data_IF_670283601103
#
_entry.id   IF_670283601103
#
_cell.length_a   1.000
_cell.length_b   1.000
_cell.length_c   1.000
_cell.angle_alpha   90.00
_cell.angle_beta   90.00
_cell.angle_gamma   90.00
#
_symmetry.space_group_name_H-M   'P 1'
#
loop_
_entity.id
_entity.type
_entity.pdbx_description
1 polymer ?
#
# COMPACT_ATOMS: atom_id res chain seq x y z
N UNK A 1 -13.37 -20.22 1.35
CA UNK A 1 -12.48 -19.56 0.92
C UNK A 1 -13.40 -18.29 -0.17
N UNK A 2 -13.63 -17.25 0.56
CA UNK A 2 -14.66 -16.70 -0.49
C UNK A 2 -14.70 -14.99 0.20
N UNK A 3 -13.96 -14.89 1.01
CA UNK A 3 -14.21 -13.15 2.09
C UNK A 3 -12.79 -12.89 2.09
N UNK A 4 -11.96 -13.30 2.33
CA UNK A 4 -10.75 -12.79 2.40
C UNK A 4 -9.71 -12.99 0.94
N UNK A 5 -10.04 -13.41 0.21
CA UNK A 5 -9.35 -13.22 -1.15
C UNK A 5 -10.36 -12.20 -2.08
N UNK A 6 -11.26 -11.41 -1.42
CA UNK A 6 -12.29 -10.63 -2.19
C UNK A 6 -11.83 -9.18 -1.32
N UNK A 7 -11.52 -9.03 0.07
CA UNK A 7 -10.75 -8.33 0.95
C UNK A 7 -9.56 -7.94 0.19
N UNK A 8 -8.97 -8.99 -0.01
CA UNK A 8 -7.46 -8.27 -0.98
C UNK A 8 -7.37 -8.06 -2.50
N UNK A 9 -8.15 -8.41 -3.41
CA UNK A 9 -8.72 -8.18 -4.67
C UNK A 9 -8.96 -6.51 -4.72
N UNK A 10 -9.88 -6.34 -3.60
CA UNK A 10 -10.45 -4.99 -3.56
C UNK A 10 -9.33 -3.93 -2.64
N UNK A 11 -8.43 -4.55 -2.28
CA UNK A 11 -7.24 -3.61 -1.34
C UNK A 11 -6.67 -3.33 -2.80
N UNK A 12 -6.30 -4.29 -3.58
CA UNK A 12 -4.88 -3.73 -4.48
C UNK A 12 -5.76 -3.07 -5.62
N UNK A 13 -6.85 -3.23 -6.00
CA UNK A 13 -7.62 -2.11 -6.92
C UNK A 13 -7.20 -0.68 -6.16
N UNK A 14 -8.43 -0.91 -4.98
CA UNK A 14 -8.37 0.23 -4.42
C UNK A 14 -6.89 1.39 -4.83
N UNK A 15 -5.61 0.60 -4.14
CA UNK A 15 -4.43 1.07 -3.81
C UNK A 15 -4.29 1.63 -5.44
N UNK A 16 -4.43 0.87 -6.59
CA UNK A 16 -3.73 1.59 -7.93
C UNK A 16 -4.84 2.60 -8.26
N UNK A 17 -6.19 2.82 -7.70
CA UNK A 17 -6.90 3.65 -8.57
C UNK A 17 -6.24 5.05 -7.84
N UNK A 18 -6.08 5.15 -6.14
CA UNK A 18 -5.73 5.76 -5.27
C UNK A 18 -4.05 6.05 -6.03
N UNK A 19 -2.97 5.63 -5.97
CA UNK A 19 -1.53 6.06 -6.89
C UNK A 19 -2.17 6.45 -7.72
N UNK A 20 -3.08 5.83 -9.04
CA UNK A 20 -3.34 6.80 -10.30
C UNK A 20 -4.22 8.29 -10.35
N UNK A 21 -4.56 8.23 -9.24
CA UNK A 21 -5.28 9.89 -8.89
C UNK A 21 -4.31 10.83 -8.05
N UNK A 22 -3.06 10.36 -7.02
CA UNK A 22 -2.54 11.07 -7.06
C UNK A 22 -1.13 11.40 -7.83
N UNK A 23 -1.04 10.64 -8.68
CA UNK A 23 0.26 10.96 -9.41
C UNK A 23 -0.59 11.84 -10.57
N UNK A 24 -2.15 11.89 -11.02
CA UNK A 24 -2.69 13.07 -11.58
C UNK A 24 -2.74 14.59 -11.18
N UNK A 25 -2.75 14.42 -9.43
CA UNK A 25 -2.98 15.64 -9.01
C UNK A 25 -1.23 15.99 -8.61
N UNK A 26 -0.15 15.51 -8.54
CA UNK A 26 0.97 16.06 -8.81
C UNK A 26 1.30 16.34 -10.19
N UNK A 27 1.06 15.97 -11.45
CA UNK A 27 1.04 16.85 -12.83
C UNK A 27 0.35 18.12 -12.56
N UNK A 28 -0.44 18.20 -11.68
CA UNK A 28 -1.48 19.65 -11.88
C UNK A 28 -0.31 20.73 -11.03
N UNK A 29 -0.47 21.68 -11.63
CA UNK A 29 0.33 22.96 -11.01
C UNK A 29 -0.34 24.55 -10.97
N UNK A 30 -0.71 24.43 -10.33
CA UNK A 30 -1.06 26.37 -9.66
C UNK A 30 -0.31 27.30 -10.55
N UNK A 31 -0.60 28.65 -10.81
CA UNK A 31 0.04 29.82 -11.53
C UNK A 31 0.31 30.78 -10.24
N UNK A 32 0.06 30.17 -8.47
CA UNK A 32 0.20 30.60 -7.38
C UNK A 32 -0.22 29.33 -6.29
N UNK A 33 -0.13 30.39 -5.02
CA UNK A 33 -0.66 29.71 -4.00
C UNK A 33 -2.23 29.34 -4.19
N UNK A 34 -2.88 28.73 -4.84
CA UNK A 34 -4.06 28.25 -4.95
C UNK A 34 -4.83 27.17 -5.05
N UNK A 35 -3.83 25.98 -4.94
CA UNK A 35 -4.22 24.42 -4.65
C UNK A 35 -4.52 24.16 -3.23
N UNK A 36 -5.79 24.16 -2.82
CA UNK A 36 -6.13 23.27 -1.60
C UNK A 36 -6.06 22.25 -1.62
N UNK A 37 -5.68 21.40 0.20
CA UNK A 37 -5.53 20.10 -0.04
C UNK A 37 -5.44 19.97 1.28
N UNK A 38 -7.23 19.71 1.71
CA UNK A 38 -7.89 19.09 2.77
C UNK A 38 -7.61 17.73 3.90
N UNK A 39 -7.09 17.50 4.51
CA UNK A 39 -7.16 15.66 5.17
C UNK A 39 -7.76 16.26 6.38
N UNK A 40 -8.85 15.20 6.63
CA UNK A 40 -10.10 15.24 7.55
C UNK A 40 -9.76 13.62 8.09
N UNK A 41 -9.50 13.45 9.53
CA UNK A 41 -9.95 11.93 10.46
C UNK A 41 -11.16 11.75 10.30
N UNK A 42 -11.51 10.36 10.62
CA UNK A 42 -12.57 9.88 10.94
C UNK A 42 -13.34 10.41 11.85
N UNK A 43 -12.65 10.59 13.11
CA UNK A 43 -13.40 11.54 14.09
C UNK A 43 -13.76 12.53 14.11
N UNK A 44 -13.09 13.93 13.32
CA UNK A 44 -13.68 15.26 12.83
C UNK A 44 -14.76 15.17 12.59
N UNK A 45 -15.68 16.30 13.31
CA UNK A 45 -16.92 16.61 12.59
C UNK A 45 -16.97 17.27 11.52
N UNK A 46 -17.36 17.15 9.99
CA UNK A 46 -17.74 17.90 8.89
C UNK A 46 -17.67 19.14 9.31
N UNK A 47 -18.96 19.33 10.10
CA UNK A 47 -19.28 20.73 10.28
C UNK A 47 -18.09 21.69 11.06
N UNK A 48 -16.84 21.03 11.47
CA UNK A 48 -15.99 21.76 12.16
C UNK A 48 -15.33 22.69 10.99
N UNK A 49 -14.66 21.03 9.38
CA UNK A 49 -14.01 21.15 8.36
C UNK A 49 -14.97 22.42 8.06
N UNK A 50 -16.13 22.27 7.84
CA UNK A 50 -17.28 23.28 6.87
C UNK A 50 -16.73 24.92 7.39
N UNK A 51 -16.78 24.93 8.97
CA UNK A 51 -16.81 26.03 9.68
C UNK A 51 -15.52 26.55 9.51
N UNK A 52 -13.71 25.79 9.40
CA UNK A 52 -12.58 26.29 8.92
C UNK A 52 -12.70 26.71 7.44
N UNK A 53 -13.01 26.22 6.40
CA UNK A 53 -13.48 26.68 5.33
C UNK A 53 -13.67 27.70 5.05
N UNK A 54 -15.04 28.06 5.84
CA UNK A 54 -16.00 29.14 5.48
C UNK A 54 -14.81 30.26 6.19
N UNK A 55 -14.33 29.85 7.43
CA UNK A 55 -13.05 31.19 8.10
C UNK A 55 -12.27 31.05 6.95
N UNK A 56 -11.34 30.41 6.27
CA UNK A 56 -10.60 30.50 5.21
C UNK A 56 -10.83 31.30 4.00
N UNK A 57 -12.08 30.94 3.51
CA UNK A 57 -12.36 31.59 2.40
C UNK A 57 -12.93 32.84 2.98
N UNK A 58 -13.18 33.43 3.98
CA UNK A 58 -12.94 34.85 4.60
C UNK A 58 -11.72 35.67 4.19
N UNK A 59 -11.06 34.85 4.86
CA UNK A 59 -9.14 35.71 5.39
C UNK A 59 -9.14 35.40 3.71
N UNK A 60 -9.45 34.50 3.13
CA UNK A 60 -8.52 34.91 1.46
C UNK A 60 -9.32 36.06 0.84
N UNK A 61 -9.84 37.02 1.39
CA UNK A 61 -10.84 38.11 0.79
C UNK A 61 -9.27 39.10 0.92
N UNK A 62 -8.16 39.13 1.78
CA UNK A 62 -7.05 39.92 2.06
C UNK A 62 -5.59 39.68 1.02
N UNK A 63 -5.99 38.39 0.07
CA UNK A 63 -4.98 38.47 -0.55
C UNK A 63 -5.10 39.29 -1.80
N UNK A 64 -4.06 39.80 -2.13
CA UNK A 64 -3.37 41.33 -2.90
C UNK A 64 -3.93 41.23 -4.80
N UNK A 65 -3.53 39.84 -4.61
CA UNK A 65 -3.73 39.29 -6.26
C UNK A 65 -5.03 38.95 -6.53
N UNK A 66 -5.95 39.24 -7.03
CA UNK A 66 -7.24 39.62 -7.78
C UNK A 66 -7.25 37.97 -7.99
N UNK A 67 -6.65 37.73 -8.96
CA UNK A 67 -6.35 36.50 -9.30
C UNK A 67 -6.55 35.25 -8.54
N UNK A 68 -5.56 34.85 -7.60
CA UNK A 68 -5.32 34.43 -6.71
C UNK A 68 -6.18 34.36 -5.73
N UNK A 69 -6.65 35.17 -5.05
CA UNK A 69 -7.84 35.77 -4.54
C UNK A 69 -9.26 35.06 -5.17
N UNK A 70 -9.46 35.15 -5.69
CA UNK A 70 -10.63 34.46 -6.88
C UNK A 70 -10.48 32.72 -7.01
N UNK A 71 -9.47 32.52 -7.36
CA UNK A 71 -9.38 31.27 -7.44
C UNK A 71 -9.07 29.95 -6.24
N UNK A 72 -8.77 30.75 -5.25
CA UNK A 72 -8.76 29.92 -3.42
C UNK A 72 -10.42 30.29 -3.43
N UNK A 73 -10.83 31.55 -3.12
CA UNK A 73 -12.13 31.25 -2.99
C UNK A 73 -12.94 30.47 -3.99
N UNK A 74 -12.68 30.39 -5.03
CA UNK A 74 -13.94 29.63 -5.38
C UNK A 74 -13.02 28.06 -5.37
N UNK A 75 -11.87 27.69 -5.28
CA UNK A 75 -11.86 26.11 -4.77
C UNK A 75 -12.32 26.03 -3.52
N UNK A 76 -12.42 27.03 -2.45
CA UNK A 76 -12.98 26.80 -1.10
C UNK A 76 -14.51 26.34 -1.07
N UNK A 77 -14.85 27.39 -2.24
CA UNK A 77 -16.50 27.38 -2.32
C UNK A 77 -16.64 25.81 -2.89
N UNK A 78 -15.75 25.47 -3.88
CA UNK A 78 -15.89 23.62 -4.29
C UNK A 78 -15.78 22.64 -3.15
N UNK A 79 -15.05 23.04 -2.20
CA UNK A 79 -14.96 22.01 -0.87
C UNK A 79 -16.09 22.09 -0.27
N UNK A 80 -16.67 23.56 -0.46
CA UNK A 80 -17.87 23.30 1.01
C UNK A 80 -19.20 22.95 -0.10
N UNK A 81 -19.40 23.22 -1.39
CA UNK A 81 -20.46 22.51 -1.76
C UNK A 81 -20.42 20.71 -2.40
N UNK A 82 -19.38 20.37 -2.03
CA UNK A 82 -18.94 18.85 -1.71
C UNK A 82 -18.84 18.43 -0.64
N UNK A 83 -18.86 19.32 0.31
CA UNK A 83 -18.93 18.55 1.76
C UNK A 83 -20.39 17.99 2.07
N UNK A 84 -21.06 19.11 1.48
CA UNK A 84 -22.78 18.56 1.89
C UNK A 84 -23.28 17.66 1.26
N UNK A 85 -22.38 16.64 0.47
CA UNK A 85 -22.59 15.19 0.01
C UNK A 85 -22.36 14.26 1.17
N UNK A 86 -21.74 14.61 2.50
CA UNK A 86 -21.76 13.93 3.51
C UNK A 86 -22.15 14.23 4.81
N UNK A 87 -22.42 13.24 5.68
CA UNK A 87 -22.75 13.63 6.44
C UNK A 87 -22.04 13.20 7.72
N UNK A 88 -21.01 11.88 7.42
CA UNK A 88 -19.56 11.82 8.22
C UNK A 88 -18.66 11.94 7.61
N UNK A 89 -17.46 11.36 8.24
CA UNK A 89 -16.32 11.08 7.64
C UNK A 89 -16.47 9.77 7.61
N UNK A 90 -16.42 9.31 6.46
CA UNK A 90 -16.21 7.87 6.16
C UNK A 90 -15.27 6.92 6.64
N UNK A 91 -14.76 6.26 6.88
CA UNK A 91 -13.71 5.07 7.01
C UNK A 91 -12.58 5.33 7.23
N UNK A 92 -11.86 5.33 7.71
CA UNK A 92 -10.07 6.00 8.00
C UNK A 92 -10.01 7.41 7.23
N UNK A 93 -11.02 8.23 7.32
CA UNK A 93 -11.25 9.57 6.86
C UNK A 93 -11.38 9.64 5.46
N UNK A 94 -11.27 11.30 4.77
CA UNK A 94 -11.08 11.47 3.77
C UNK A 94 -10.37 12.80 3.43
N UNK A 95 -9.74 12.71 2.29
CA UNK A 95 -8.77 14.06 1.84
C UNK A 95 -9.54 14.62 0.57
N UNK A 96 -9.24 16.15 0.42
CA UNK A 96 -9.99 16.83 -0.37
C UNK A 96 -9.23 17.67 -0.98
N UNK A 97 -9.17 17.86 -1.59
CA UNK A 97 -8.16 18.31 -3.63
C UNK A 97 -9.08 19.46 -3.80
N UNK A 98 -9.10 20.78 -4.11
CA UNK A 98 -9.63 21.71 -4.75
C UNK A 98 -8.56 22.85 -5.63
N UNK A 99 -8.69 23.01 -6.38
CA UNK A 99 -7.79 24.11 -7.24
C UNK A 99 -8.07 24.75 -8.51
N UNK A 100 -7.23 25.70 -9.08
CA UNK A 100 -7.76 25.91 -10.32
C UNK A 100 -5.97 25.97 -10.91
N UNK A 101 -5.98 24.92 -11.81
CA UNK A 101 -4.82 24.16 -12.34
C UNK A 101 -4.99 25.17 -13.93
N UNK A 102 -3.18 25.55 -14.46
CA UNK A 102 -3.11 26.00 -15.65
C UNK A 102 -3.46 24.93 -16.32
N UNK A 103 -3.92 25.43 -17.64
CA UNK A 103 -4.07 24.46 -18.66
C UNK A 103 -3.19 25.08 -19.96
N UNK A 104 -2.33 26.10 -19.86
CA UNK A 104 -1.49 26.37 -21.04
C UNK A 104 -2.87 27.19 -21.65
N UNK A 105 -1.89 28.32 -22.18
CA UNK A 105 -2.59 29.44 -23.46
C UNK A 105 -3.22 30.73 -22.08
N UNK A 106 -2.88 30.18 -20.78
CA UNK A 106 -3.77 30.97 -19.84
C UNK A 106 -5.18 30.79 -19.52
N UNK A 107 -5.38 29.70 -19.94
CA UNK A 107 -6.47 28.97 -19.14
C UNK A 107 -6.44 28.76 -18.03
N UNK A 108 -7.19 28.59 -17.47
CA UNK A 108 -7.45 27.52 -16.07
C UNK A 108 -8.98 26.73 -15.82
N UNK A 109 -8.56 25.97 -15.56
CA UNK A 109 -9.60 24.83 -14.98
C UNK A 109 -9.50 24.42 -13.55
N UNK A 110 -11.12 24.55 -13.10
CA UNK A 110 -11.08 24.29 -11.95
C UNK A 110 -11.43 22.60 -11.66
N UNK A 111 -10.23 21.99 -10.77
CA UNK A 111 -10.36 20.30 -10.14
C UNK A 111 -10.76 20.57 -8.71
N UNK A 112 -11.68 19.69 -8.84
CA UNK A 112 -11.78 19.04 -7.45
C UNK A 112 -12.24 17.72 -7.33
N UNK A 113 -11.43 17.09 -6.40
CA UNK A 113 -11.19 15.45 -6.53
C UNK A 113 -11.22 15.07 -4.73
N UNK A 114 -12.10 14.08 -4.57
CA UNK A 114 -12.26 13.83 -3.41
C UNK A 114 -11.31 12.16 -3.24
N UNK A 115 -10.91 12.16 -2.23
CA UNK A 115 -10.38 10.80 -2.06
C UNK A 115 -10.80 9.93 -0.60
N UNK A 116 -11.94 9.01 -0.32
CA UNK A 116 -12.70 8.91 0.53
C UNK A 116 -12.14 7.45 0.80
N UNK A 117 -11.67 7.07 2.38
CA UNK A 117 -11.22 6.04 2.49
C UNK A 117 -10.38 5.55 2.21
N UNK A 118 -8.82 6.36 2.97
CA UNK A 118 -7.87 6.13 2.41
C UNK A 118 -6.92 4.63 3.12
N UNK A 119 -5.99 4.29 2.49
CA UNK A 119 -5.99 2.60 3.08
C UNK A 119 -5.36 2.92 4.56
N UNK A 120 -4.84 4.10 4.80
CA UNK A 120 -4.41 4.17 6.38
C UNK A 120 -5.28 5.11 6.54
N UNK A 121 -5.63 4.92 8.01
CA UNK A 121 -6.42 6.00 8.74
C UNK A 121 -5.68 7.89 8.82
N UNK A 122 -6.37 8.69 8.72
CA UNK A 122 -5.49 9.89 8.85
C UNK A 122 -5.61 10.59 10.07
N UNK A 123 -4.42 11.09 9.75
CA UNK A 123 -4.26 10.50 12.13
C UNK A 123 -4.94 12.51 12.39
N UNK A 124 -4.65 13.35 11.64
CA UNK A 124 -4.68 14.40 12.03
C UNK A 124 -5.44 15.45 11.05
N UNK A 125 -6.29 16.17 11.37
CA UNK A 125 -6.78 17.17 10.62
C UNK A 125 -5.79 18.57 10.37
N UNK A 126 -5.44 18.52 8.70
CA UNK A 126 -4.74 19.24 8.10
C UNK A 126 -5.42 20.08 7.12
N UNK A 127 -5.00 21.50 6.89
CA UNK A 127 -5.12 22.25 5.65
C UNK A 127 -4.11 23.03 5.09
N UNK A 128 -3.97 23.14 4.10
CA UNK A 128 -2.66 23.32 3.68
C UNK A 128 -3.29 23.51 1.79
N UNK A 129 -2.16 25.10 1.61
CA UNK A 129 -2.72 26.27 0.54
C UNK A 129 -1.41 26.15 -0.36
N UNK A 130 -1.00 25.95 -1.38
CA UNK A 130 0.21 26.16 -2.24
C UNK A 130 0.03 25.84 -3.62
N UNK A 131 1.21 26.03 -3.99
CA UNK A 131 1.25 25.79 -5.68
C UNK A 131 1.03 24.64 -6.49
N UNK A 132 1.21 23.62 -5.64
CA UNK A 132 0.97 21.89 -5.60
C UNK A 132 0.19 21.54 -5.09
N UNK A 133 -0.65 20.42 -5.21
CA UNK A 133 -1.45 19.70 -3.85
C UNK A 133 -0.51 18.95 -2.87
N UNK A 134 -0.99 18.93 -1.89
CA UNK A 134 0.20 17.68 -0.65
C UNK A 134 -0.36 16.51 -0.67
N UNK A 135 0.09 15.66 -1.81
CA UNK A 135 0.01 14.31 -1.94
C UNK A 135 1.42 13.53 -0.94
N UNK A 136 2.03 14.07 -0.59
CA UNK A 136 2.98 13.30 0.28
C UNK A 136 2.55 12.25 1.15
N UNK A 137 1.38 13.14 2.24
CA UNK A 137 1.27 12.08 2.93
C UNK A 137 0.63 10.84 2.74
N UNK A 138 -0.38 10.62 1.51
CA UNK A 138 -0.83 9.50 0.88
C UNK A 138 -0.01 8.64 0.35
N UNK A 139 0.77 9.40 -0.48
CA UNK A 139 2.11 8.20 -0.95
C UNK A 139 2.67 7.59 0.37
N UNK A 140 2.89 7.91 1.32
CA UNK A 140 3.09 7.29 2.37
C UNK A 140 2.39 6.14 2.89
N UNK A 141 1.17 6.90 2.60
CA UNK A 141 0.31 5.24 3.41
C UNK A 141 -0.15 4.48 1.90
N UNK A 142 0.37 4.60 0.63
CA UNK A 142 -0.09 3.61 -0.69
C UNK A 142 1.59 2.28 -0.78
N UNK A 143 2.42 3.01 0.49
CA UNK A 143 3.47 2.08 0.10
C UNK A 143 2.86 0.65 1.15
N UNK A 144 2.83 -0.49 0.34
CA UNK A 144 2.62 -1.74 0.88
C UNK A 144 3.32 -1.75 2.45
N UNK A 145 2.30 -2.27 3.30
CA UNK A 145 2.60 -2.45 4.60
C UNK A 145 2.08 -3.45 5.00
N UNK A 146 2.53 -5.20 5.66
CA UNK A 146 2.11 -5.87 5.62
C UNK A 146 1.51 -5.98 7.27
N UNK A 147 1.32 -6.88 8.28
CA UNK A 147 0.71 -6.99 9.58
C UNK A 147 2.13 -7.62 10.00
N UNK A 148 2.82 -6.92 11.05
CA UNK A 148 3.73 -7.70 11.77
C UNK A 148 3.81 -7.28 13.03
N UNK A 149 3.63 -8.64 14.05
CA UNK A 149 3.76 -8.72 14.95
C UNK A 149 5.61 -8.09 15.57
N UNK A 150 4.93 -7.57 16.50
CA UNK A 150 6.40 -7.00 17.20
C UNK A 150 6.56 -7.51 18.92
N UNK A 151 7.34 -8.36 19.08
CA UNK A 151 7.95 -8.72 20.30
C UNK A 151 9.36 -7.87 21.05
N UNK A 152 9.48 -7.27 21.98
CA UNK A 152 10.53 -6.53 22.53
C UNK A 152 10.70 -6.97 23.85
N UNK A 153 12.27 -7.26 24.03
CA UNK A 153 12.30 -7.76 25.61
C UNK A 153 13.46 -7.73 25.97
N UNK A 154 13.87 -7.25 27.93
CA UNK A 154 14.98 -8.11 28.43
C UNK A 154 14.53 -8.23 29.40
N UNK A 155 15.63 -8.95 30.31
CA UNK A 155 15.42 -9.48 32.29
C UNK A 155 14.49 -8.53 33.12
N UNK A 156 14.10 -7.43 32.14
CA UNK A 156 13.47 -6.25 33.34
C UNK A 156 12.02 -5.74 33.31
N UNK A 157 11.66 -6.09 31.57
CA UNK A 157 10.56 -5.80 31.25
C UNK A 157 9.97 -6.62 29.25
N UNK A 158 9.22 -6.39 28.96
CA UNK A 158 8.96 -7.16 27.74
C UNK A 158 7.60 -5.77 26.82
N UNK A 159 7.54 -5.77 26.12
CA UNK A 159 6.27 -5.11 25.37
C UNK A 159 6.23 -5.79 23.91
N UNK A 160 4.80 -5.86 23.90
CA UNK A 160 4.20 -6.96 22.68
C UNK A 160 2.96 -6.02 21.79
N UNK A 161 3.33 -5.80 20.55
CA UNK A 161 2.24 -4.83 20.36
C UNK A 161 2.15 -4.84 18.56
N UNK A 162 1.64 -4.31 17.81
CA UNK A 162 1.65 -4.78 16.20
C UNK A 162 2.62 -3.27 15.14
N UNK A 163 2.71 -3.90 14.58
CA UNK A 163 3.05 -2.98 12.99
C UNK A 163 2.16 -3.00 12.35
N UNK A 164 0.86 -2.39 12.48
CA UNK A 164 0.05 -1.99 11.21
C UNK A 164 0.20 -0.79 10.39
N UNK A 165 0.86 -1.07 8.78
CA UNK A 165 1.22 0.03 7.96
C UNK A 165 3.05 0.83 8.68
N UNK A 166 2.78 1.45 9.04
CA UNK A 166 3.60 2.44 9.63
C UNK A 166 3.29 2.58 11.02
N UNK A 167 2.44 2.43 11.40
CA UNK A 167 2.08 2.63 12.92
C UNK A 167 2.24 1.18 13.93
N UNK A 168 2.92 1.64 14.67
CA UNK A 168 3.55 0.80 15.95
C UNK A 168 1.93 1.04 17.16
N UNK A 169 1.62 0.08 16.94
CA UNK A 169 0.63 -0.17 18.34
C UNK A 169 0.63 -1.28 19.73
N UNK A 170 1.31 -0.21 20.37
CA UNK A 170 1.95 -1.33 21.74
C UNK A 170 0.11 -1.89 22.28
N UNK A 171 0.73 -3.27 22.27
CA UNK A 171 -1.14 -3.77 23.27
C UNK A 171 -0.98 -4.69 24.51
N UNK A 172 0.47 -5.54 24.70
CA UNK A 172 0.28 -5.83 25.53
C UNK A 172 1.70 -5.57 26.51
N UNK A 173 1.92 -5.58 28.01
CA UNK A 173 3.76 -5.28 28.34
C UNK A 173 3.63 -6.39 29.82
N UNK A 174 4.71 -6.04 29.77
CA UNK A 174 4.88 -7.48 31.22
C UNK A 174 6.67 -6.19 32.13
N UNK A 175 6.40 -6.54 33.61
CA UNK A 175 7.27 -6.38 34.17
C UNK A 175 7.98 -7.28 34.69
N UNK A 176 9.30 -7.39 34.60
CA UNK A 176 10.03 -9.08 35.11
C UNK A 176 10.30 -8.62 37.12
N UNK A 177 9.93 -9.92 37.59
CA UNK A 177 10.54 -10.23 38.81
C UNK A 177 11.78 -10.88 38.71
N UNK A 178 12.67 -11.06 37.91
CA UNK A 178 13.81 -11.77 37.94
C UNK A 178 14.82 -11.06 38.58
N UNK A 179 15.70 -11.23 39.57
CA UNK A 179 16.34 -11.20 40.70
C UNK A 179 17.57 -10.40 40.28
N UNK A 180 18.51 -9.66 40.48
CA UNK A 180 19.40 -9.29 39.92
C UNK A 180 20.52 -9.91 40.10
N UNK A 181 21.95 -10.25 39.42
CA UNK A 181 23.02 -10.79 39.46
C UNK A 181 23.50 -10.82 40.90
N UNK A 182 23.68 -11.69 41.31
CA UNK A 182 24.72 -11.61 42.88
C UNK A 182 25.98 -11.80 42.98
N UNK A 183 26.51 -10.82 43.32
CA UNK A 183 28.15 -10.23 43.39
C UNK A 183 28.74 -10.97 44.31
N UNK A 184 27.93 -11.17 45.51
CA UNK A 184 28.26 -11.76 46.77
C UNK A 184 28.67 -13.45 46.60
N UNK A 185 29.81 -13.86 46.79
CA UNK A 185 29.54 -15.90 46.55
C UNK A 185 29.32 -16.10 48.19
N UNK A 186 29.08 -17.50 48.00
CA UNK A 186 28.60 -18.48 48.99
C UNK A 186 28.07 -19.65 49.29
N UNK A 187 27.58 -20.21 50.25
CA UNK A 187 26.85 -21.93 50.04
C UNK A 187 25.57 -21.42 49.39
N UNK A 188 24.92 -20.46 49.43
CA UNK A 188 23.74 -19.97 48.90
C UNK A 188 23.79 -19.55 47.46
N UNK A 189 24.90 -18.93 47.35
CA UNK A 189 25.14 -18.67 45.95
C UNK A 189 24.51 -19.55 44.33
N UNK A 190 24.77 -20.69 44.71
CA UNK A 190 23.98 -21.73 43.92
C UNK A 190 22.45 -21.74 43.67
N UNK A 191 21.70 -22.15 44.99
CA UNK A 191 20.55 -21.47 45.34
C UNK A 191 19.86 -20.10 44.34
N UNK A 192 20.53 -19.68 45.02
CA UNK A 192 19.95 -17.89 44.13
C UNK A 192 19.86 -17.46 42.37
N UNK A 193 20.93 -18.64 42.43
CA UNK A 193 21.41 -18.83 40.59
C UNK A 193 20.17 -19.75 40.02
N UNK A 194 19.92 -20.09 40.75
CA UNK A 194 18.96 -21.05 40.47
C UNK A 194 17.27 -20.36 40.35
N UNK A 195 17.14 -20.20 41.49
CA UNK A 195 15.59 -19.35 41.48
C UNK A 195 16.02 -18.26 40.30
N UNK A 196 17.08 -17.80 40.33
CA UNK A 196 17.15 -16.39 38.80
C UNK A 196 16.75 -17.22 37.80
N UNK A 197 17.64 -18.14 37.57
CA UNK A 197 16.97 -18.90 35.80
C UNK A 197 15.54 -19.40 36.12
N UNK A 198 14.75 -20.24 37.00
CA UNK A 198 13.57 -20.27 37.19
C UNK A 198 12.68 -18.97 36.66
N UNK A 199 13.18 -18.06 37.68
CA UNK A 199 12.51 -16.67 37.13
C UNK A 199 12.58 -15.76 35.61
N UNK A 200 13.50 -16.42 35.34
CA UNK A 200 13.99 -16.01 33.63
C UNK A 200 12.86 -17.02 32.68
N UNK A 201 12.94 -18.12 32.92
CA UNK A 201 12.26 -18.96 32.43
C UNK A 201 10.26 -18.36 32.28
N UNK A 202 10.11 -18.47 33.65
CA UNK A 202 8.89 -17.99 34.28
C UNK A 202 8.30 -16.97 33.17
N UNK A 203 9.50 -15.70 33.41
CA UNK A 203 9.44 -14.41 32.08
C UNK A 203 9.36 -14.73 31.08
N UNK A 204 9.53 -15.43 30.33
CA UNK A 204 9.78 -16.01 28.82
C UNK A 204 8.49 -16.57 28.60
N UNK A 205 7.62 -17.53 29.62
CA UNK A 205 6.51 -18.15 29.18
C UNK A 205 5.71 -16.92 29.37
N UNK A 206 5.71 -16.14 30.12
CA UNK A 206 4.47 -15.16 30.22
C UNK A 206 4.55 -14.24 29.09
N UNK A 207 5.87 -13.80 28.78
CA UNK A 207 5.89 -13.04 27.29
C UNK A 207 5.49 -13.97 26.03
N UNK A 208 6.11 -15.24 25.80
CA UNK A 208 5.28 -15.83 24.71
C UNK A 208 3.75 -15.96 25.01
N UNK A 209 3.26 -16.62 26.22
CA UNK A 209 2.03 -16.24 26.38
C UNK A 209 1.20 -14.95 25.95
N UNK A 210 2.14 -13.41 25.93
CA UNK A 210 1.00 -12.49 25.57
C UNK A 210 1.62 -12.81 23.74
N UNK A 211 2.45 -13.07 23.26
CA UNK A 211 2.36 -13.04 22.17
C UNK A 211 1.25 -14.04 21.55
N UNK A 212 1.49 -15.14 22.09
CA UNK A 212 0.22 -16.06 21.90
C UNK A 212 -1.06 -15.89 21.80
N UNK A 213 -1.47 -15.42 22.69
CA UNK A 213 -3.09 -14.81 23.10
C UNK A 213 -3.12 -13.41 22.16
N UNK A 214 -2.15 -12.50 21.53
CA UNK A 214 -2.23 -11.42 20.50
C UNK A 214 -2.08 -12.48 19.65
N UNK A 215 -1.10 -13.09 18.97
CA UNK A 215 -0.61 -13.21 17.43
C UNK A 215 -1.22 -14.41 16.82
N UNK A 216 -1.86 -15.30 17.37
CA UNK A 216 -2.16 -16.75 17.21
C UNK A 216 -3.90 -16.80 16.54
N UNK A 217 -4.68 -15.45 17.06
CA UNK A 217 -5.77 -15.24 16.75
C UNK A 217 -5.67 -14.86 14.78
N UNK A 218 -4.92 -13.89 14.50
CA UNK A 218 -4.66 -13.34 13.48
C UNK A 218 -3.51 -13.83 12.61
N UNK A 219 -2.84 -14.64 13.19
CA UNK A 219 -2.01 -15.55 12.25
C UNK A 219 -1.89 -15.86 11.21
N UNK A 220 -2.92 -15.69 10.25
CA UNK A 220 -3.10 -15.92 8.65
C UNK A 220 -3.16 -14.78 8.06
N UNK A 221 -3.52 -13.64 8.80
CA UNK A 221 -3.23 -12.25 8.14
C UNK A 221 -2.08 -11.53 8.67
N UNK A 222 -1.07 -12.39 9.36
CA UNK A 222 0.19 -11.62 9.53
C UNK A 222 1.23 -11.99 8.51
N UNK A 223 1.89 -11.51 8.20
CA UNK A 223 3.42 -11.18 7.25
C UNK A 223 4.48 -12.10 8.50
N UNK A 224 4.48 -11.35 9.56
CA UNK A 224 5.85 -12.46 10.52
C UNK A 224 5.54 -11.63 11.50
N UNK A 225 6.25 -12.00 12.71
CA UNK A 225 6.91 -11.32 13.74
C UNK A 225 8.38 -10.80 13.95
N UNK A 226 8.27 -9.96 14.12
CA UNK A 226 9.99 -9.36 14.44
C UNK A 226 10.17 -9.62 15.86
N UNK A 227 11.28 -9.73 16.58
CA UNK A 227 11.96 -10.05 18.16
C UNK A 227 12.59 -9.01 18.19
N UNK A 228 12.99 -8.19 19.11
CA UNK A 228 13.95 -7.41 19.71
C UNK A 228 14.59 -7.18 20.94
N UNK A 229 14.89 -7.14 21.43
CA UNK A 229 15.87 -7.35 22.47
C UNK A 229 17.58 -7.35 22.28
N UNK A 230 17.99 -6.82 24.13
CA UNK A 230 19.83 -6.70 23.95
C UNK A 230 20.04 -8.38 24.07
N UNK A 231 20.97 -8.65 23.32
CA UNK A 231 21.94 -9.89 23.66
C UNK A 231 22.15 -10.21 24.96
N UNK A 232 22.76 -11.44 25.83
CA UNK A 232 21.81 -12.41 24.81
C UNK A 232 20.74 -13.08 24.88
N UNK A 233 19.73 -11.75 25.86
CA UNK A 233 18.24 -12.60 26.24
C UNK A 233 17.58 -12.42 25.11
N UNK A 234 17.42 -12.01 23.78
CA UNK A 234 16.45 -12.55 22.55
C UNK A 234 17.03 -13.89 22.06
N UNK A 235 18.31 -13.96 22.18
CA UNK A 235 18.71 -15.33 21.69
C UNK A 235 18.35 -16.84 22.48
N UNK A 236 18.16 -16.60 24.23
CA UNK A 236 17.72 -17.21 25.30
C UNK A 236 16.20 -17.71 24.62
N UNK A 237 15.63 -16.08 24.23
CA UNK A 237 14.24 -16.83 24.04
C UNK A 237 13.39 -17.57 22.99
N UNK A 238 14.11 -16.71 21.68
CA UNK A 238 14.18 -17.60 20.52
C UNK A 238 14.39 -19.27 20.89
N UNK A 239 15.74 -19.22 21.13
CA UNK A 239 16.27 -21.07 21.16
C UNK A 239 15.40 -21.67 22.56
N UNK A 240 14.68 -21.14 23.04
CA UNK A 240 14.23 -21.54 24.34
C UNK A 240 12.98 -22.64 24.11
N UNK A 241 12.60 -22.31 22.92
CA UNK A 241 10.91 -23.03 22.58
C UNK A 241 9.97 -22.56 23.54
N UNK A 242 9.93 -21.48 23.58
CA UNK A 242 8.91 -20.77 24.55
C UNK A 242 7.65 -20.13 23.68
N UNK A 243 7.75 -19.81 22.37
CA UNK A 243 6.82 -19.35 21.40
C UNK A 243 6.12 -20.65 20.95
N UNK A 244 4.90 -20.20 20.44
CA UNK A 244 4.06 -21.02 19.80
C UNK A 244 4.80 -21.70 18.21
N UNK A 245 5.16 -22.63 18.28
CA UNK A 245 5.51 -22.78 16.73
C UNK A 245 5.54 -22.47 15.56
N UNK A 246 3.89 -22.39 15.55
CA UNK A 246 3.52 -21.06 14.27
C UNK A 246 3.90 -19.87 14.30
N UNK A 247 4.03 -19.24 15.73
CA UNK A 247 4.74 -18.24 15.45
C UNK A 247 6.12 -18.05 15.63
N UNK A 248 6.78 -19.14 15.38
CA UNK A 248 8.37 -19.09 15.67
C UNK A 248 9.09 -19.55 14.13
N UNK A 249 7.81 -20.24 13.40
CA UNK A 249 8.47 -20.48 12.15
C UNK A 249 7.85 -18.87 11.13
N UNK A 250 7.23 -17.98 11.77
CA UNK A 250 6.85 -16.83 11.15
C UNK A 250 7.89 -15.88 11.95
N UNK A 251 8.83 -15.92 12.36
CA UNK A 251 9.96 -14.79 12.68
C UNK A 251 10.81 -14.99 11.57
N UNK A 252 10.88 -13.41 11.46
CA UNK A 252 11.57 -12.79 10.18
C UNK A 252 12.95 -12.82 10.46
N UNK A 253 13.24 -12.17 11.81
CA UNK A 253 14.57 -11.82 12.42
C UNK A 253 14.59 -11.24 13.81
N UNK A 254 16.30 -11.26 14.20
CA UNK A 254 16.46 -11.11 15.48
C UNK A 254 16.90 -9.66 15.56
N UNK A 255 16.36 -8.68 16.24
CA UNK A 255 17.29 -7.17 16.47
C UNK A 255 17.87 -6.56 17.73
N UNK A 256 19.01 -6.04 17.45
CA UNK A 256 19.54 -5.81 18.90
C UNK A 256 18.41 -4.64 19.50
N UNK A 257 17.81 -4.12 20.21
CA UNK A 257 17.30 -2.81 20.93
C UNK A 257 17.50 -3.09 22.02
N UNK A 258 18.27 -1.20 22.59
CA UNK A 258 18.52 -1.06 23.75
C UNK A 258 17.30 -1.05 24.65
N UNK A 259 16.15 -0.44 24.43
CA UNK A 259 14.85 0.53 24.84
C UNK A 259 14.08 -0.92 24.85
N UNK A 260 13.34 -1.12 25.83
CA UNK A 260 12.31 -2.54 26.08
C UNK A 260 11.05 -2.29 26.57
N UNK A 261 10.74 -0.89 26.99
CA UNK A 261 9.55 -0.03 26.94
C UNK A 261 8.55 0.24 25.53
N UNK A 262 7.91 0.79 25.70
CA UNK A 262 6.74 0.95 24.73
C UNK A 262 7.55 1.51 23.37
N UNK A 263 8.82 2.98 23.54
CA UNK A 263 9.88 3.13 22.47
C UNK A 263 10.43 2.05 21.88
N UNK A 264 10.86 1.10 22.66
CA UNK A 264 11.58 -0.15 21.96
C UNK A 264 10.96 -1.05 20.65
N UNK A 265 9.76 -0.73 20.52
CA UNK A 265 8.73 -1.67 20.00
C UNK A 265 9.20 -0.67 18.11
N UNK A 266 9.20 0.85 18.64
CA UNK A 266 9.65 1.69 17.40
C UNK A 266 11.50 1.09 17.37
N UNK A 267 12.03 1.52 17.94
CA UNK A 267 13.76 0.95 17.52
C UNK A 267 13.77 -0.22 16.96
N UNK A 268 12.50 -1.65 17.64
CA UNK A 268 12.76 -2.44 16.95
C UNK A 268 12.37 -2.26 15.49
N UNK A 269 11.35 -1.62 14.87
CA UNK A 269 10.85 -1.56 13.08
C UNK A 269 11.51 -0.85 12.81
N UNK A 270 12.66 0.57 13.19
CA UNK A 270 13.69 0.92 12.66
C UNK A 270 14.74 -0.10 12.31
N UNK A 271 14.67 -0.82 13.47
CA UNK A 271 16.31 -1.57 12.74
C UNK A 271 16.03 -2.69 11.74
N UNK A 272 14.49 -3.20 11.53
CA UNK A 272 14.21 -3.94 10.67
C UNK A 272 13.48 -3.68 9.35
N UNK A 273 13.76 -2.64 9.25
CA UNK A 273 12.98 -1.77 7.90
C UNK A 273 13.64 -2.73 6.96
N UNK A 274 14.86 -2.70 6.57
CA UNK A 274 15.84 -3.34 5.43
C UNK A 274 14.98 -5.53 5.35
N UNK A 275 14.91 -5.64 6.46
CA UNK A 275 14.00 -7.33 6.36
C UNK A 275 12.57 -6.88 6.32
N UNK A 276 11.91 -6.29 6.26
CA UNK A 276 10.36 -5.55 6.01
C UNK A 276 10.22 -5.54 4.61
N UNK A 277 11.09 -4.45 4.39
CA UNK A 277 11.15 -4.43 2.82
C UNK A 277 11.28 -5.54 2.12
N UNK A 278 12.48 -6.61 2.19
CA UNK A 278 13.11 -7.85 1.92
C UNK A 278 11.78 -8.63 1.81
N UNK A 279 10.56 -8.39 2.97
CA UNK A 279 9.65 -9.59 3.20
C UNK A 279 8.43 -9.19 2.45
N UNK A 280 8.36 -8.01 2.29
CA UNK A 280 7.09 -7.10 1.16
C UNK A 280 6.99 -7.21 0.07
N UNK A 281 8.50 -7.84 -0.86
CA UNK A 281 8.80 -8.21 -1.61
C UNK A 281 8.61 -10.03 -2.28
N UNK A 282 8.50 -10.50 -1.02
CA UNK A 282 8.16 -12.83 -0.77
C UNK A 282 7.62 -12.83 -1.67
N UNK A 283 6.29 -12.35 -1.75
CA UNK A 283 4.97 -12.99 -2.72
C UNK A 283 5.41 -12.65 -4.27
N UNK A 284 5.38 -11.21 -4.82
CA UNK A 284 6.21 -11.14 -5.84
C UNK A 284 7.59 -11.89 -6.41
N UNK A 285 8.13 -12.28 -5.74
CA UNK A 285 9.66 -12.97 -6.15
C UNK A 285 8.83 -14.28 -6.14
N UNK A 286 8.00 -14.94 -5.65
CA UNK A 286 7.83 -16.26 -5.89
C UNK A 286 7.13 -16.82 -7.02
N UNK A 287 5.87 -15.33 -7.04
CA UNK A 287 4.92 -15.95 -8.52
C UNK A 287 5.85 -15.58 -10.04
N UNK A 288 6.61 -14.30 -9.45
CA UNK A 288 7.44 -14.02 -10.50
C UNK A 288 8.28 -15.26 -10.78
N UNK A 289 9.18 -16.06 -10.03
CA UNK A 289 9.45 -17.05 -9.85
C UNK A 289 8.40 -18.22 -10.40
N UNK A 290 7.59 -18.67 -10.35
CA UNK A 290 6.37 -19.48 -10.98
C UNK A 290 6.15 -19.22 -12.39
N UNK A 291 6.18 -17.72 -12.90
CA UNK A 291 6.29 -17.10 -14.02
C UNK A 291 7.22 -17.25 -14.99
N UNK A 292 8.24 -17.25 -14.41
CA UNK A 292 9.84 -17.89 -15.08
C UNK A 292 9.65 -18.84 -15.37
N UNK A 293 9.28 -20.21 -14.48
CA UNK A 293 9.50 -21.44 -14.39
C UNK A 293 8.67 -22.02 -15.81
N UNK A 294 7.19 -21.60 -15.82
CA UNK A 294 6.48 -21.82 -16.59
C UNK A 294 6.72 -21.21 -17.78
N UNK A 295 7.54 -20.32 -18.20
CA UNK A 295 8.14 -19.47 -19.31
C UNK A 295 8.85 -20.69 -19.62
N UNK A 296 9.89 -21.10 -19.03
CA UNK A 296 11.40 -21.83 -19.44
C UNK A 296 10.79 -23.35 -20.15
N UNK A 297 10.32 -24.01 -18.77
CA UNK A 297 10.02 -25.38 -18.86
C UNK A 297 8.37 -26.12 -18.82
N UNK A 298 7.76 -25.05 -18.49
CA UNK A 298 6.54 -25.05 -18.89
C UNK A 298 5.76 -24.80 -20.33
N UNK A 299 4.17 -24.59 -20.20
CA UNK A 299 3.47 -23.75 -21.41
C UNK A 299 2.32 -23.48 -21.08
N UNK A 300 2.65 -22.76 -19.70
CA UNK A 300 1.74 -21.83 -18.85
C UNK A 300 1.89 -20.76 -18.77
N UNK A 301 2.29 -20.10 -19.60
CA UNK A 301 2.80 -18.60 -19.21
C UNK A 301 2.22 -17.77 -20.25
N UNK A 302 2.01 -16.52 -20.62
CA UNK A 302 1.02 -15.85 -21.09
C UNK A 302 2.30 -14.11 -21.02
N UNK A 303 2.63 -13.51 -21.56
CA UNK A 303 2.83 -12.30 -21.94
C UNK A 303 2.88 -11.85 -22.83
N UNK A 304 3.03 -10.16 -22.96
CA UNK A 304 2.67 -9.18 -23.66
C UNK A 304 0.79 -8.76 -23.57
N UNK A 305 0.47 -7.41 -23.76
CA UNK A 305 -1.02 -7.12 -23.98
C UNK A 305 -1.69 -8.18 -24.47
N UNK A 306 -1.44 -8.36 -25.79
CA UNK A 306 -2.60 -9.06 -26.84
C UNK A 306 -2.76 -10.02 -26.69
N UNK A 307 -1.44 -11.23 -26.04
CA UNK A 307 -1.32 -12.54 -25.68
C UNK A 307 -2.17 -12.76 -24.72
N UNK A 308 -2.10 -11.89 -23.67
CA UNK A 308 -2.50 -12.02 -22.29
C UNK A 308 -3.88 -11.37 -21.93
N UNK A 309 -4.43 -10.30 -23.13
CA UNK A 309 -5.65 -10.15 -23.44
C UNK A 309 -6.96 -11.26 -23.59
N UNK A 310 -6.03 -11.85 -24.69
CA UNK A 310 -6.54 -13.30 -25.52
C UNK A 310 -6.97 -14.37 -24.79
N UNK A 311 -6.17 -14.70 -23.80
CA UNK A 311 -5.76 -15.39 -22.83
C UNK A 311 -7.41 -15.18 -21.80
N UNK A 312 -7.38 -14.28 -21.18
CA UNK A 312 -7.63 -13.53 -20.46
C UNK A 312 -9.41 -13.57 -21.04
N UNK A 313 -9.83 -13.41 -22.27
CA UNK A 313 -11.23 -13.34 -22.83
C UNK A 313 -11.65 -15.02 -22.70
N UNK A 314 -10.55 -15.96 -22.89
CA UNK A 314 -10.88 -17.22 -22.74
C UNK A 314 -11.10 -17.82 -21.36
N UNK A 315 -10.61 -16.98 -20.93
CA UNK A 315 -10.97 -17.46 -19.09
C UNK A 315 -9.48 -18.08 -18.90
N UNK A 316 -8.80 -18.28 -19.53
CA UNK A 316 -7.55 -19.41 -19.20
C UNK A 316 -6.51 -18.89 -18.49
N UNK A 317 -6.09 -17.51 -17.91
CA UNK A 317 -5.29 -17.26 -17.10
C UNK A 317 -5.78 -17.15 -15.56
N UNK A 318 -4.89 -17.88 -14.79
CA UNK A 318 -5.09 -18.04 -13.13
C UNK A 318 -4.71 -17.09 -12.57
N UNK A 319 -4.23 -16.41 -12.91
CA UNK A 319 -3.53 -15.35 -12.64
C UNK A 319 -2.89 -13.92 -12.90
N UNK A 320 -3.09 -12.83 -13.41
CA UNK A 320 -2.85 -11.69 -14.01
C UNK A 320 -1.50 -11.04 -13.56
N UNK A 321 -0.42 -11.12 -13.86
CA UNK A 321 0.43 -9.87 -13.29
C UNK A 321 0.69 -8.87 -14.06
N UNK A 322 0.41 -7.95 -13.17
CA UNK A 322 0.66 -6.51 -13.84
C UNK A 322 2.19 -5.69 -13.25
N UNK A 323 2.94 -4.83 -13.98
CA UNK A 323 3.61 -4.53 -13.15
C UNK A 323 3.17 -2.54 -12.72
N UNK A 324 3.37 -2.53 -11.31
CA UNK A 324 2.74 -1.13 -10.38
C UNK A 324 3.94 -0.19 -11.47
N UNK A 325 4.35 0.13 -12.28
CA UNK A 325 4.99 0.85 -12.82
C UNK A 325 4.28 1.02 -14.51
N UNK A 326 3.62 0.11 -14.45
CA UNK A 326 2.63 0.14 -16.00
C UNK A 326 2.12 1.86 -16.08
N UNK A 327 2.39 2.24 -17.29
CA UNK A 327 1.87 3.42 -17.52
C UNK A 327 1.63 3.62 -19.11
N UNK A 328 1.03 3.11 -19.52
CA UNK A 328 0.44 3.05 -20.75
C UNK A 328 -1.53 2.80 -20.98
N UNK A 329 -1.90 3.01 -21.80
CA UNK A 329 -3.38 3.46 -22.58
C UNK A 329 -3.34 2.45 -23.56
N UNK A 330 -4.52 1.74 -23.58
CA UNK A 330 -5.09 0.92 -24.45
C UNK A 330 -6.18 2.13 -24.94
N UNK A 331 -6.22 1.72 -26.66
CA UNK A 331 -6.89 2.21 -27.59
C UNK A 331 -7.71 1.62 -28.64
N UNK A 332 -8.49 1.30 -28.09
CA UNK A 332 -9.75 0.51 -28.63
C UNK A 332 -10.29 0.85 -30.39
N UNK A 333 -10.10 0.40 -31.49
CA UNK A 333 -10.43 0.68 -32.62
C UNK A 333 -11.41 -0.39 -32.79
N UNK A 334 -12.66 0.11 -33.96
CA UNK A 334 -13.39 -0.84 -34.33
C UNK A 334 -13.37 -0.59 -35.69
N UNK A 335 -13.07 -1.26 -36.65
CA UNK A 335 -12.93 -1.09 -38.05
C UNK A 335 -14.49 -1.48 -38.49
N UNK A 336 -14.44 -0.74 -39.90
CA UNK A 336 -15.87 -0.74 -40.85
C UNK A 336 -16.25 -2.41 -41.05
N UNK A 337 -15.66 -3.58 -40.74
CA UNK A 337 -15.52 -4.91 -41.27
C UNK A 337 -15.96 -5.38 -39.84
N UNK A 338 -16.29 -4.79 -38.46
CA UNK A 338 -16.38 -5.28 -37.44
C UNK A 338 -15.29 -6.11 -36.51
N UNK A 339 -13.80 -5.80 -36.87
CA UNK A 339 -13.10 -6.11 -36.11
C UNK A 339 -12.97 -5.28 -35.09
N UNK A 340 -12.26 -5.83 -34.06
CA UNK A 340 -11.97 -5.25 -33.09
C UNK A 340 -10.25 -5.07 -32.68
N UNK A 341 -9.61 -4.46 -32.77
CA UNK A 341 -7.88 -4.06 -32.65
C UNK A 341 -7.83 -3.26 -31.14
N UNK A 342 -6.72 -3.87 -31.25
CA UNK A 342 -6.32 -2.62 -29.63
C UNK A 342 -4.54 -2.33 -29.84
N UNK A 343 -4.40 -0.75 -29.85
CA UNK A 343 -3.14 -0.70 -29.58
C UNK A 343 -2.75 0.20 -27.99
N UNK A 344 -1.50 -0.38 -27.82
CA UNK A 344 -0.76 -0.26 -26.29
C UNK A 344 -0.16 1.67 -26.66
N UNK A 345 -0.36 2.49 -26.16
CA UNK A 345 0.42 3.33 -26.24
C UNK A 345 0.50 4.28 -24.84
N UNK A 346 1.84 4.40 -24.69
CA UNK A 346 2.45 5.38 -23.37
C UNK A 346 1.19 6.43 -23.22
N UNK A 347 1.15 6.77 -22.05
CA UNK A 347 -0.29 7.36 -21.49
C UNK A 347 0.15 9.05 -22.03
N UNK A 348 1.42 9.29 -22.05
CA UNK A 348 1.85 10.57 -22.87
C UNK A 348 1.31 10.93 -23.93
N UNK A 349 1.12 10.01 -24.84
CA UNK A 349 1.46 9.70 -26.15
C UNK A 349 -0.04 10.33 -27.06
N UNK A 350 -0.60 11.08 -27.84
CA UNK A 350 -1.93 11.67 -28.69
C UNK A 350 -2.41 9.75 -29.30
N UNK A 351 -3.40 9.78 -29.30
CA UNK A 351 -3.99 8.49 -30.56
C UNK A 351 -3.68 9.05 -32.17
N UNK A 352 -3.20 7.99 -32.30
CA UNK A 352 -2.93 7.70 -33.83
C UNK A 352 -4.06 7.43 -34.62
N UNK A 353 -3.89 7.50 -35.73
CA UNK A 353 -4.76 6.59 -37.17
C UNK A 353 -3.96 5.25 -36.81
N UNK A 354 -4.98 4.42 -37.09
CA UNK A 354 -4.65 3.01 -37.05
C UNK A 354 -4.80 2.19 -38.14
N UNK A 355 -3.59 1.36 -38.66
CA UNK A 355 -3.99 0.32 -40.13
C UNK A 355 -4.28 -1.10 -39.73
N UNK A 356 -5.67 -1.08 -39.66
CA UNK A 356 -6.15 -2.62 -39.32
C UNK A 356 -5.13 -3.50 -40.00
N UNK A 357 -4.46 -4.75 -39.54
CA UNK A 357 -3.93 -5.67 -39.38
C UNK A 357 -4.63 -6.82 -40.43
N UNK A 358 -5.66 -6.67 -40.20
CA UNK A 358 -7.07 -7.62 -40.94
C UNK A 358 -7.88 -7.35 -42.29
N UNK A 359 -7.62 -5.81 -42.15
CA UNK A 359 -8.39 -5.23 -43.83
C UNK A 359 -7.85 -4.31 -44.07
N UNK A 360 -6.59 -4.06 -43.31
CA UNK A 360 -5.95 -2.39 -44.08
C UNK A 360 -6.49 -1.28 -44.25
N UNK A 361 -8.12 -1.42 -43.41
CA UNK A 361 -8.43 -0.10 -43.40
C UNK A 361 -7.97 0.39 -42.06
N UNK A 362 -7.81 1.97 -42.60
CA UNK A 362 -7.47 2.82 -41.51
C UNK A 362 -8.60 3.46 -40.85
N UNK A 363 -8.10 3.43 -39.51
CA UNK A 363 -9.26 4.22 -38.17
C UNK A 363 -8.49 5.45 -37.80
N UNK A 364 -9.38 6.26 -38.34
CA UNK A 364 -9.10 7.43 -37.59
C UNK A 364 -8.84 7.84 -35.97
N UNK A 365 -7.76 8.69 -35.43
CA UNK A 365 -7.64 8.43 -33.78
C UNK A 365 -8.66 9.49 -33.26
N UNK A 366 -10.25 9.98 -33.46
CA UNK A 366 -11.09 10.00 -33.05
C UNK A 366 -11.79 9.08 -32.73
N UNK A 367 -11.64 7.72 -33.74
CA UNK A 367 -12.73 6.79 -33.60
C UNK A 367 -12.26 5.50 -32.04
N UNK A 368 -11.00 5.73 -31.90
CA UNK A 368 -10.18 5.24 -30.84
C UNK A 368 -11.24 5.60 -29.92
N UNK A 369 -11.60 4.63 -28.52
CA UNK A 369 -11.64 4.67 -27.28
C UNK A 369 -10.86 4.31 -26.76
N UNK A 370 -10.21 5.27 -25.72
CA UNK A 370 -8.99 5.27 -24.78
C UNK A 370 -9.44 5.09 -23.71
N UNK A 371 -8.52 3.90 -23.13
CA UNK A 371 -9.24 3.62 -21.44
C UNK A 371 -7.50 3.41 -21.08
N UNK A 372 -7.77 2.71 -19.84
CA UNK A 372 -6.56 2.92 -19.21
C UNK A 372 -5.90 1.29 -18.88
N UNK A 373 -4.64 0.76 -19.54
CA UNK A 373 -4.51 -0.75 -19.90
C UNK A 373 -4.71 -1.33 -18.49
N UNK A 374 -4.77 -1.15 -17.29
CA UNK A 374 -4.67 -1.59 -16.51
C UNK A 374 -5.95 -1.68 -16.02
N UNK A 375 -7.12 -0.80 -15.52
CA UNK A 375 -8.50 -0.53 -15.89
C UNK A 375 -9.26 -1.52 -16.44
N UNK A 376 -8.50 -1.72 -18.28
CA UNK A 376 -8.78 -3.12 -19.23
C UNK A 376 -9.09 -4.06 -18.56
N UNK A 377 -7.96 -4.16 -18.32
CA UNK A 377 -7.32 -5.72 -18.11
C UNK A 377 -7.73 -6.23 -16.56
N UNK A 378 -7.73 -5.44 -15.41
CA UNK A 378 -8.79 -5.88 -14.29
C UNK A 378 -10.43 -6.29 -14.81
N UNK A 379 -10.99 -5.21 -16.08
CA UNK A 379 -12.18 -5.52 -16.00
C UNK A 379 -12.57 -6.82 -16.75
N UNK A 380 -11.69 -6.90 -17.69
CA UNK A 380 -11.38 -8.60 -17.88
C UNK A 380 -11.38 -9.61 -17.18
N UNK A 381 -10.54 -9.49 -15.92
CA UNK A 381 -9.82 -10.12 -15.06
C UNK A 381 -11.13 -10.44 -14.34
N UNK A 382 -12.06 -9.53 -13.85
CA UNK A 382 -12.81 -9.51 -12.90
C UNK A 382 -14.40 -10.76 -13.66
N UNK A 383 -14.51 -10.24 -14.50
CA UNK A 383 -15.35 -10.62 -15.65
C UNK A 383 -14.85 -12.21 -15.43
N UNK A 384 -14.12 -13.10 -15.53
CA UNK A 384 -13.44 -14.29 -15.62
C UNK A 384 -12.92 -14.81 -14.11
N UNK A 385 -13.46 -13.80 -12.92
CA UNK A 385 -12.45 -14.67 -11.72
C UNK A 385 -10.98 -15.00 -12.14
N UNK A 386 -10.31 -13.87 -12.38
CA UNK A 386 -9.26 -13.90 -12.53
C UNK A 386 -8.39 -13.32 -11.66
N UNK A 387 -7.30 -13.84 -10.85
CA UNK A 387 -6.70 -12.90 -9.73
C UNK A 387 -5.64 -11.91 -10.30
N UNK A 388 -5.78 -10.53 -10.10
CA UNK A 388 -4.67 -9.61 -10.20
C UNK A 388 -3.95 -9.48 -9.24
N UNK A 389 -2.84 -9.69 -9.99
CA UNK A 389 -1.43 -8.97 -8.53
C UNK A 389 -0.68 -8.04 -9.00
N UNK A 390 -0.39 -7.06 -8.56
CA UNK A 390 0.92 -5.99 -9.02
C UNK A 390 1.75 -6.43 -8.74
N UNK A 391 3.26 -5.87 -9.44
CA UNK A 391 4.43 -6.63 -9.47
C UNK A 391 5.39 -5.38 -9.41
N UNK A 392 5.85 -5.21 -7.93
CA UNK A 392 6.84 -4.70 -7.71
C UNK A 392 8.25 -4.72 -8.74
N UNK A 393 8.79 -3.24 -9.23
CA UNK A 393 9.66 -3.00 -10.02
C UNK A 393 11.27 -2.86 -8.89
N UNK A 394 11.03 -3.24 -7.82
CA UNK A 394 12.25 -2.87 -6.47
C UNK A 394 13.19 -3.96 -6.49
N UNK A 395 12.92 -5.08 -7.59
CA UNK A 395 14.03 -6.20 -8.00
C UNK A 395 14.06 -6.78 -9.05
N UNK A 396 14.73 -7.95 -10.00
CA UNK A 396 15.59 -7.68 -11.06
C UNK A 396 14.43 -8.52 -11.74
N UNK A 397 13.72 -9.56 -11.50
CA UNK A 397 12.74 -10.28 -12.21
C UNK A 397 11.40 -9.38 -12.42
N UNK A 398 11.16 -8.44 -11.04
CA UNK A 398 9.95 -7.12 -11.22
C UNK A 398 10.19 -6.54 -12.80
N UNK A 399 11.28 -6.13 -12.00
CA UNK A 399 11.79 -5.14 -13.71
C UNK A 399 11.78 -5.37 -14.82
N UNK A 400 12.08 -7.11 -15.06
CA UNK A 400 12.37 -7.68 -16.41
C UNK A 400 10.19 -7.44 -17.09
N UNK A 401 9.65 -7.70 -15.55
CA UNK A 401 8.33 -7.75 -16.23
C UNK A 401 7.86 -6.49 -17.04
N UNK A 402 8.48 -5.55 -16.31
CA UNK A 402 8.62 -4.33 -17.49
C UNK A 402 8.91 -3.68 -18.54
N UNK A 403 10.13 -3.94 -18.63
CA UNK A 403 11.17 -3.92 -19.54
C UNK A 403 11.33 -4.94 -20.47
N UNK A 404 11.33 -6.15 -20.35
CA UNK A 404 11.06 -7.15 -21.56
C UNK A 404 9.46 -7.46 -21.46
N UNK A 405 8.59 -7.53 -20.83
CA UNK A 405 7.79 -8.15 -21.28
C UNK A 405 6.29 -7.30 -21.16
N UNK A 406 6.92 -6.02 -21.35
CA UNK A 406 6.38 -4.95 -21.92
C UNK A 406 5.27 -4.45 -20.63
N UNK A 407 5.08 -5.42 -19.10
CA UNK A 407 4.42 -4.78 -17.74
C UNK A 407 3.07 -5.52 -17.94
N UNK A 408 3.21 -6.42 -18.73
CA UNK A 408 2.19 -7.23 -18.83
C UNK A 408 2.05 -9.22 -18.89
N UNK A 409 1.99 -9.77 -18.02
CA UNK A 409 1.66 -11.20 -18.06
C UNK A 409 0.47 -11.81 -17.16
N UNK A 410 0.79 -13.32 -17.26
CA UNK A 410 -0.05 -13.82 -16.89
C UNK A 410 -0.08 -15.67 -16.28
N UNK A 411 0.11 -15.93 -15.64
CA UNK A 411 -0.20 -17.51 -15.11
C UNK A 411 -1.24 -18.49 -16.17
N UNK A 412 -1.34 -19.43 -16.27
CA UNK A 412 -2.30 -20.10 -17.39
C UNK A 412 -3.08 -21.43 -16.68
N UNK A 413 -4.03 -21.52 -16.03
CA UNK A 413 -4.82 -22.35 -15.77
C UNK A 413 -4.33 -23.99 -16.75
N UNK A 414 -4.67 -23.33 -18.32
CA UNK A 414 -4.28 -24.45 -18.94
C UNK A 414 -3.62 -23.92 -20.27
N UNK A 415 -3.10 -24.39 -20.93
CA UNK A 415 -2.47 -23.91 -22.40
C UNK A 415 -3.41 -23.60 -23.55
N UNK A 416 -3.37 -22.92 -24.00
CA UNK A 416 -4.31 -22.08 -24.91
C UNK A 416 -3.24 -22.32 -26.60
N UNK A 417 -2.33 -22.54 -26.87
CA UNK A 417 -1.54 -22.20 -27.52
C UNK A 417 -1.47 -20.91 -28.69
N UNK A 418 -1.76 -19.92 -27.80
CA UNK A 418 -1.67 -18.72 -28.33
C UNK A 418 -0.30 -17.92 -27.95
#
# INVERSE_FOLDING_TARGET
MSEQQEGQEQSDKQKYEFRKVIEELKGYQGSGTQLVSIYVPEDKLLSDVVAHVTQEHSEASNIKSKDTRTAVQDALTSIKDRLRYYDTAPENGMVLFSGAIDTGGGRTDMVTKVLESPPDPIQSFRYHCDSNFLTGPLEEMLADKGLFGLVVLDRREANVGWLKGKRVEPVKSASSLVPGKQRKGGQSAQRFARLRLEAIDNFYQEVAGMANELFVPDRHEMDGVLVGGPSPTKDEFLDGDYLHHELQDMVLGKFDVAYTDESGLYDLVDAADEVLAQHEMLEDKQVMEEFFKQLHDGDKATYGFDQTRQNLNMGAVETLLISEDLRKDVVAYTCENGHDEYDLIDSSKTTSDHECTRCSATVDAEAGEREDAIDHLMELAEQRGTETMFISTDFEKGEQLLTAFGGVAGLLRYSTGV
#
